data_IF_136388985476
#
_entry.id   IF_136388985476
#
_cell.length_a   1.000
_cell.length_b   1.000
_cell.length_c   1.000
_cell.angle_alpha   90.00
_cell.angle_beta   90.00
_cell.angle_gamma   90.00
#
_symmetry.space_group_name_H-M   'P 1'
#
loop_
_entity.id
_entity.type
_entity.pdbx_description
1 polymer ?
#
# COMPACT_ATOMS: atom_id res chain seq x y z
N UNK A 1 1.70 69.51 -2.06
CA UNK A 1 3.17 69.40 -2.61
C UNK A 1 4.40 68.86 -2.18
N UNK A 2 5.33 69.29 -1.57
CA UNK A 2 6.52 68.83 -1.39
C UNK A 2 6.50 67.46 -0.39
N UNK A 3 5.77 67.09 0.00
CA UNK A 3 5.40 65.80 0.70
C UNK A 3 5.41 64.42 -0.30
N UNK A 4 4.43 64.53 -1.49
CA UNK A 4 4.23 63.22 -2.53
C UNK A 4 6.41 63.15 -3.22
N UNK A 5 6.49 64.23 -3.59
CA UNK A 5 8.21 64.12 -3.90
C UNK A 5 9.42 63.43 -3.28
N UNK A 6 8.71 63.37 -1.64
CA UNK A 6 9.66 62.79 -0.79
C UNK A 6 9.63 61.56 -0.82
N UNK A 7 8.18 61.12 -1.03
CA UNK A 7 7.50 59.30 -1.14
C UNK A 7 7.82 59.09 -2.23
N UNK A 8 7.82 58.91 -3.12
CA UNK A 8 8.19 58.43 -4.65
C UNK A 8 9.85 58.60 -4.89
N UNK A 9 10.53 59.70 -3.95
CA UNK A 9 11.97 59.18 -3.89
C UNK A 9 12.69 57.73 -3.07
N UNK A 10 11.91 57.96 -1.88
CA UNK A 10 12.15 56.45 -0.73
C UNK A 10 12.02 55.55 -1.70
N UNK A 11 10.65 55.20 -2.34
CA UNK A 11 9.87 54.16 -2.97
C UNK A 11 10.93 54.18 -4.12
N UNK A 12 11.52 54.80 -4.83
CA UNK A 12 12.36 54.18 -6.06
C UNK A 12 13.75 54.16 -5.89
N UNK A 13 14.12 54.23 -4.98
CA UNK A 13 15.59 54.10 -3.93
C UNK A 13 15.44 52.50 -3.21
N UNK A 14 14.38 52.14 -2.77
CA UNK A 14 14.38 50.98 -2.52
C UNK A 14 14.07 49.76 -3.58
N UNK A 15 13.14 50.40 -4.53
CA UNK A 15 13.11 49.71 -5.54
C UNK A 15 14.26 48.84 -6.25
N UNK A 16 14.95 50.33 -6.71
CA UNK A 16 16.39 50.19 -6.99
C UNK A 16 17.33 49.62 -6.46
N UNK A 17 17.36 49.69 -4.95
CA UNK A 17 18.22 48.30 -3.70
C UNK A 17 17.51 47.00 -3.86
N UNK A 18 16.32 46.52 -3.99
CA UNK A 18 16.25 45.32 -4.66
C UNK A 18 16.09 45.27 -6.30
N UNK A 19 16.33 45.96 -7.08
CA UNK A 19 17.17 45.79 -8.49
C UNK A 19 18.17 45.38 -8.73
N UNK A 20 19.05 45.96 -7.73
CA UNK A 20 20.73 45.58 -7.34
C UNK A 20 21.35 44.14 -6.74
N UNK A 21 20.17 43.67 -5.85
CA UNK A 21 20.04 42.88 -4.98
C UNK A 21 20.48 40.86 -5.70
N UNK A 22 21.42 41.01 -6.26
CA UNK A 22 22.34 39.39 -6.93
C UNK A 22 21.95 38.52 -6.05
N UNK A 23 21.31 38.52 -4.71
CA UNK A 23 21.02 37.61 -3.47
C UNK A 23 19.68 36.95 -4.51
N UNK A 24 18.76 37.52 -4.37
CA UNK A 24 17.36 36.86 -5.78
C UNK A 24 17.75 35.89 -6.51
N UNK A 25 19.11 36.37 -7.63
CA UNK A 25 19.06 35.49 -8.59
C UNK A 25 19.86 33.96 -8.30
N UNK A 26 20.42 34.49 -6.78
CA UNK A 26 21.42 33.41 -6.65
C UNK A 26 20.05 32.24 -5.99
N UNK A 27 19.07 32.87 -4.77
CA UNK A 27 17.98 32.17 -4.89
C UNK A 27 17.46 31.41 -6.23
N UNK A 28 17.20 32.00 -6.81
CA UNK A 28 16.23 31.16 -8.04
C UNK A 28 17.14 30.25 -8.80
N UNK A 29 18.15 30.63 -8.87
CA UNK A 29 19.37 29.55 -9.34
C UNK A 29 19.28 27.90 -8.51
N UNK A 30 19.21 28.22 -7.24
CA UNK A 30 19.08 27.63 -6.24
C UNK A 30 17.89 26.78 -6.70
N UNK A 31 16.80 27.07 -6.35
CA UNK A 31 15.48 27.13 -6.25
C UNK A 31 15.50 25.91 -7.93
N UNK A 32 15.25 26.57 -8.96
CA UNK A 32 15.59 25.50 -9.94
C UNK A 32 15.92 23.97 -9.76
N UNK A 33 17.17 24.08 -8.89
CA UNK A 33 18.01 22.93 -9.24
C UNK A 33 17.59 21.73 -8.13
N UNK A 34 16.96 22.42 -6.61
CA UNK A 34 16.81 22.27 -5.89
C UNK A 34 15.24 21.40 -6.10
N UNK A 35 14.23 22.05 -6.66
CA UNK A 35 13.00 21.53 -6.83
C UNK A 35 12.86 20.11 -7.62
N UNK A 36 13.34 20.04 -8.61
CA UNK A 36 14.04 18.53 -9.01
C UNK A 36 14.48 17.81 -8.30
N UNK A 37 15.89 18.11 -7.18
CA UNK A 37 16.48 17.35 -6.51
C UNK A 37 15.19 16.50 -5.68
N UNK A 38 14.54 17.56 -5.01
CA UNK A 38 13.53 17.28 -3.30
C UNK A 38 12.58 16.11 -4.33
N UNK A 39 11.69 16.66 -5.64
CA UNK A 39 10.97 15.32 -6.29
C UNK A 39 11.77 14.00 -6.50
N UNK A 40 12.91 13.99 -6.74
CA UNK A 40 13.47 12.86 -7.08
C UNK A 40 13.48 12.05 -5.53
N UNK A 41 14.17 13.07 -4.92
CA UNK A 41 14.26 12.66 -3.42
C UNK A 41 12.89 11.55 -2.78
N UNK A 42 12.32 12.47 -2.97
CA UNK A 42 10.44 12.32 -2.82
C UNK A 42 9.79 10.85 -3.31
N UNK A 43 9.65 11.20 -4.59
CA UNK A 43 9.92 10.06 -5.38
C UNK A 43 10.49 8.41 -4.69
N UNK A 44 11.84 8.67 -4.91
CA UNK A 44 12.58 7.33 -3.93
C UNK A 44 12.05 7.04 -2.63
N UNK A 45 11.83 7.68 -1.57
CA UNK A 45 11.50 7.59 -0.38
C UNK A 45 9.80 7.15 -0.57
N UNK A 46 8.86 7.64 -1.64
CA UNK A 46 7.83 6.63 -1.49
C UNK A 46 7.97 5.37 -2.29
N UNK A 47 8.49 5.14 -3.30
CA UNK A 47 8.44 3.74 -3.72
C UNK A 47 9.29 2.56 -2.70
N UNK A 48 9.91 3.30 -2.05
CA UNK A 48 10.93 2.48 -0.23
C UNK A 48 9.73 2.03 0.20
N UNK A 49 8.73 3.11 0.36
CA UNK A 49 7.60 2.79 1.43
C UNK A 49 6.45 1.75 0.31
N UNK A 50 6.34 2.15 -0.61
CA UNK A 50 5.51 1.35 -1.05
C UNK A 50 5.66 -0.25 -0.69
N UNK A 51 7.33 -0.75 -1.42
CA UNK A 51 7.95 -1.98 -1.25
C UNK A 51 8.33 -2.40 0.29
N UNK A 52 8.33 -1.46 0.70
CA UNK A 52 8.73 -2.00 2.17
C UNK A 52 7.11 -2.55 3.08
N UNK A 53 6.06 -1.79 2.40
CA UNK A 53 4.58 -1.86 2.64
C UNK A 53 4.16 -3.38 2.29
N UNK A 54 4.87 -3.63 1.04
CA UNK A 54 4.64 -4.96 0.06
C UNK A 54 4.73 -5.92 0.71
N UNK A 55 6.54 -5.87 0.78
CA UNK A 55 7.03 -6.78 1.69
C UNK A 55 6.46 -7.28 3.27
N UNK A 56 5.62 -6.04 3.89
CA UNK A 56 5.35 -6.47 4.92
C UNK A 56 4.38 -7.14 5.35
N UNK A 57 3.16 -6.90 4.11
CA UNK A 57 1.94 -7.48 3.67
C UNK A 57 1.94 -9.06 3.15
N UNK A 58 3.17 -9.49 2.44
CA UNK A 58 3.69 -10.47 2.43
C UNK A 58 4.08 -10.94 3.45
N UNK A 59 5.06 -10.96 4.05
CA UNK A 59 5.06 -11.63 5.20
C UNK A 59 4.02 -12.06 6.16
N UNK A 60 3.48 -10.96 6.81
CA UNK A 60 2.23 -11.16 7.44
C UNK A 60 1.16 -12.35 6.88
N UNK A 61 0.89 -12.17 5.81
CA UNK A 61 0.07 -13.08 4.63
C UNK A 61 0.77 -14.26 4.85
N UNK A 62 2.03 -14.45 4.27
CA UNK A 62 2.99 -15.45 4.64
C UNK A 62 2.76 -16.48 5.86
N UNK A 63 3.03 -15.81 6.71
CA UNK A 63 2.72 -16.37 8.17
C UNK A 63 1.54 -16.96 9.04
N UNK A 64 0.23 -16.01 8.64
CA UNK A 64 -0.84 -16.38 9.05
C UNK A 64 -1.91 -17.50 8.11
N UNK A 65 -0.77 -17.38 6.80
CA UNK A 65 -1.71 -18.47 5.60
C UNK A 65 -1.17 -20.30 6.51
N UNK A 66 -0.29 -19.88 7.10
CA UNK A 66 0.39 -21.65 7.51
C UNK A 66 -1.01 -21.80 8.92
N UNK A 67 -1.71 -20.97 9.17
CA UNK A 67 -2.61 -20.94 10.19
C UNK A 67 -3.69 -22.00 9.47
N UNK A 68 -3.88 -21.85 8.12
CA UNK A 68 -4.79 -22.04 7.88
C UNK A 68 -4.07 -23.89 7.40
N UNK A 69 -3.06 -23.88 6.66
CA UNK A 69 -2.03 -25.04 5.49
C UNK A 69 -2.13 -25.90 6.81
N UNK A 70 -1.67 -25.76 8.52
CA UNK A 70 -1.81 -26.35 9.52
C UNK A 70 -3.06 -27.18 9.78
N UNK A 71 -4.06 -26.59 9.17
CA UNK A 71 -5.41 -27.15 10.51
C UNK A 71 -5.89 -26.31 11.25
N UNK A 72 -4.50 -25.14 11.73
CA UNK A 72 -5.19 -24.75 13.52
C UNK A 72 -6.78 -23.66 12.99
N UNK A 73 -6.73 -23.38 12.01
CA UNK A 73 -8.09 -22.41 11.26
C UNK A 73 -9.26 -23.42 11.82
N UNK A 74 -9.05 -24.37 11.25
CA UNK A 74 -10.08 -25.32 10.91
C UNK A 74 -10.79 -26.00 12.39
N UNK A 75 -9.51 -26.35 12.84
CA UNK A 75 -9.70 -27.11 14.58
C UNK A 75 -9.82 -26.45 15.82
N UNK A 76 -9.47 -25.03 15.50
CA UNK A 76 -9.76 -24.39 16.49
C UNK A 76 -11.55 -23.55 16.24
N UNK A 77 -12.08 -23.55 15.23
CA UNK A 77 -13.35 -22.82 14.34
C UNK A 77 -13.09 -21.23 14.91
N UNK A 78 -11.76 -21.18 14.10
CA UNK A 78 -11.54 -19.85 13.95
C UNK A 78 -12.37 -18.76 13.13
N UNK A 79 -12.63 -17.91 13.23
CA UNK A 79 -13.70 -16.60 11.88
C UNK A 79 -12.67 -16.04 11.31
N UNK A 80 -12.96 -15.65 10.16
CA UNK A 80 -12.57 -14.52 9.57
C UNK A 80 -12.01 -13.66 10.35
N UNK A 81 -13.05 -12.92 11.55
CA UNK A 81 -12.70 -11.80 12.10
C UNK A 81 -11.18 -12.27 13.22
N UNK A 82 -11.04 -13.36 13.45
CA UNK A 82 -9.82 -13.92 14.20
C UNK A 82 -8.67 -13.92 13.75
N UNK A 83 -8.70 -14.26 12.11
CA UNK A 83 -7.34 -14.44 11.10
C UNK A 83 -7.25 -13.43 10.84
N UNK A 84 -8.00 -12.29 10.31
CA UNK A 84 -7.63 -10.95 10.23
C UNK A 84 -7.15 -10.55 11.69
N UNK A 85 -7.13 -10.70 12.61
CA UNK A 85 -6.77 -10.15 13.99
C UNK A 85 -5.48 -10.94 14.14
N UNK A 86 -4.89 -11.79 13.75
CA UNK A 86 -3.35 -12.63 13.61
C UNK A 86 -2.52 -11.79 12.79
N UNK A 87 -3.19 -11.81 11.25
CA UNK A 87 -2.43 -10.84 10.23
C UNK A 87 -2.28 -9.59 10.44
N UNK A 88 -2.92 -8.69 11.35
CA UNK A 88 -2.90 -7.48 11.79
C UNK A 88 -1.93 -7.27 12.55
N UNK A 89 -1.98 -8.39 13.83
CA UNK A 89 -1.00 -8.36 14.79
C UNK A 89 0.43 -8.08 14.07
N UNK A 90 0.83 -8.79 12.62
CA UNK A 90 1.74 -8.78 12.41
C UNK A 90 2.26 -7.78 11.29
N UNK A 91 1.44 -7.19 10.81
CA UNK A 91 1.80 -5.72 9.89
C UNK A 91 1.18 -4.09 10.73
N UNK A 92 0.37 -4.20 11.83
CA UNK A 92 0.59 -3.10 12.73
C UNK A 92 2.18 -3.05 13.02
N UNK A 93 2.49 -1.66 13.50
CA UNK A 93 1.66 -0.83 12.90
C UNK A 93 1.87 0.20 11.59
N UNK A 94 2.62 -0.85 10.63
CA UNK A 94 2.79 -0.49 9.25
C UNK A 94 1.75 -0.11 8.72
N UNK A 95 1.14 -1.31 8.28
CA UNK A 95 -0.10 -0.85 7.80
C UNK A 95 -1.74 -1.07 8.92
N UNK A 96 -2.28 0.17 8.62
CA UNK A 96 -3.72 -0.06 9.36
C UNK A 96 -4.49 -0.77 9.05
N UNK A 97 -5.14 -2.24 9.60
CA UNK A 97 -6.12 -3.26 9.38
C UNK A 97 -7.38 -2.42 8.98
N UNK A 98 -7.81 -1.19 9.80
CA UNK A 98 -9.12 -0.67 9.75
C UNK A 98 -9.80 -0.24 8.36
N UNK A 99 -10.33 -0.81 7.64
CA UNK A 99 -11.23 -0.66 6.77
C UNK A 99 -10.28 -0.96 5.16
N UNK A 100 -9.12 -0.83 5.34
CA UNK A 100 -8.00 -1.41 3.84
C UNK A 100 -7.79 -2.15 3.63
N UNK A 101 -7.98 -3.07 4.35
CA UNK A 101 -8.08 -4.75 4.05
C UNK A 101 -8.93 -5.96 3.34
N UNK A 102 -9.02 -5.95 2.40
CA UNK A 102 -9.59 -7.47 2.05
C UNK A 102 -8.83 -8.87 2.17
N UNK A 103 -9.39 -9.50 2.91
CA UNK A 103 -9.05 -10.56 2.61
C UNK A 103 -10.00 -11.82 1.92
N UNK A 104 -9.53 -12.35 1.33
CA UNK A 104 -10.00 -13.80 -0.01
C UNK A 104 -9.46 -15.34 0.71
N UNK A 105 -10.37 -16.02 1.06
CA UNK A 105 -9.49 -17.55 1.23
C UNK A 105 -10.77 -18.29 0.30
N UNK A 106 -10.26 -19.12 -0.82
CA UNK A 106 -10.91 -20.03 -1.23
C UNK A 106 -10.42 -21.19 -1.58
N UNK A 107 -10.93 -22.37 -1.56
CA UNK A 107 -10.87 -23.29 -2.00
C UNK A 107 -10.80 -24.10 -3.77
N UNK A 108 -10.12 -24.97 -4.29
CA UNK A 108 -9.87 -25.30 -5.23
C UNK A 108 -9.72 -26.79 -5.46
N UNK A 109 -10.49 -27.78 -6.27
CA UNK A 109 -10.21 -29.03 -6.68
C UNK A 109 -8.56 -29.27 -6.96
N UNK A 110 -8.23 -28.29 -7.46
CA UNK A 110 -6.45 -28.65 -8.29
C UNK A 110 -5.73 -27.15 -8.01
N UNK A 111 -4.46 -27.40 -8.30
CA UNK A 111 -3.78 -26.21 -8.33
C UNK A 111 -4.20 -25.21 -9.76
N UNK A 112 -4.38 -25.83 -10.58
CA UNK A 112 -4.53 -25.70 -11.79
C UNK A 112 -5.97 -24.29 -11.63
N UNK A 113 -6.95 -24.45 -11.10
CA UNK A 113 -8.47 -23.67 -11.00
C UNK A 113 -8.09 -22.77 -10.27
N UNK A 114 -7.06 -21.79 -9.56
CA UNK A 114 -6.50 -21.42 -8.92
C UNK A 114 -6.95 -19.91 -9.67
N UNK A 115 -8.20 -19.03 -8.75
CA UNK A 115 -8.29 -17.65 -9.97
C UNK A 115 -7.30 -16.88 -10.11
N UNK A 116 -6.25 -16.52 -11.26
CA UNK A 116 -5.55 -15.43 -11.31
C UNK A 116 -5.64 -14.45 -12.13
N UNK A 117 -7.21 -14.32 -12.33
CA UNK A 117 -7.45 -12.78 -13.16
C UNK A 117 -7.40 -11.35 -11.91
N UNK A 118 -7.07 -10.75 -12.82
CA UNK A 118 -6.83 -9.80 -12.10
C UNK A 118 -7.95 -8.54 -11.46
N UNK A 119 -7.38 -8.71 -9.97
CA UNK A 119 -8.91 -8.10 -8.93
C UNK A 119 -8.63 -6.70 -9.23
N UNK A 120 -8.64 -5.70 -10.24
CA UNK A 120 -9.21 -5.03 -10.83
C UNK A 120 -10.33 -4.78 -11.92
N UNK A 121 -11.22 -3.72 -12.09
CA UNK A 121 -12.26 -3.30 -12.81
C UNK A 121 -11.15 -2.27 -13.89
N UNK A 122 -11.96 -2.41 -15.30
CA UNK A 122 -11.08 -1.48 -15.82
C UNK A 122 -10.97 0.29 -15.21
N UNK A 123 -12.11 0.40 -14.52
CA UNK A 123 -12.18 1.65 -13.59
C UNK A 123 -11.07 1.79 -12.39
N UNK A 124 -10.42 0.57 -12.10
CA UNK A 124 -9.45 0.75 -10.99
C UNK A 124 -9.64 0.33 -9.45
N UNK A 125 -11.06 0.10 -9.72
CA UNK A 125 -12.12 -0.74 -8.27
C UNK A 125 -11.52 -1.89 -8.28
N UNK A 126 -11.13 -2.55 -7.02
CA UNK A 126 -11.09 -3.82 -6.52
C UNK A 126 -12.46 -4.30 -6.67
N UNK A 127 -12.83 -5.54 -7.32
CA UNK A 127 -13.61 -6.52 -7.69
C UNK A 127 -14.07 -7.57 -6.95
N UNK A 128 -12.82 -7.35 -6.01
CA UNK A 128 -13.17 -9.14 -5.19
C UNK A 128 -14.00 -8.60 -4.67
N UNK A 129 -14.99 -10.08 -3.77
CA UNK A 129 -16.19 -10.26 -3.69
C UNK A 129 -15.42 -11.38 -2.07
N UNK A 130 -15.02 -10.79 -1.31
CA UNK A 130 -14.27 -11.68 0.01
C UNK A 130 -15.51 -12.87 0.39
N UNK A 131 -14.37 -13.87 0.60
CA UNK A 131 -15.01 -15.41 0.62
C UNK A 131 -13.77 -15.38 2.31
N UNK A 132 -14.40 -16.45 2.85
CA UNK A 132 -13.74 -17.16 3.74
C UNK A 132 -14.19 -18.46 4.02
N UNK A 133 -13.46 -19.29 3.22
CA UNK A 133 -13.07 -20.75 3.32
C UNK A 133 -12.20 -21.43 3.29
N UNK A 134 -11.27 -21.88 4.07
CA UNK A 134 -10.17 -22.24 4.84
C UNK A 134 -9.80 -23.61 4.11
N UNK A 135 -11.13 -24.39 3.70
CA UNK A 135 -11.32 -26.09 3.22
C UNK A 135 -10.86 -26.89 4.78
N UNK A 136 -11.37 -27.78 3.97
CA UNK A 136 -10.56 -29.18 4.84
C UNK A 136 -8.96 -29.94 4.50
N UNK A 137 -8.51 -30.77 5.04
CA UNK A 137 -7.16 -31.38 5.05
C UNK A 137 -7.42 -31.74 3.83
N UNK A 138 -5.82 -31.88 2.80
CA UNK A 138 -5.83 -32.35 1.40
C UNK A 138 -6.10 -31.18 0.50
N UNK A 139 -6.79 -30.24 0.66
CA UNK A 139 -7.49 -29.30 -0.45
C UNK A 139 -6.81 -28.26 -0.40
N UNK A 140 -6.62 -27.73 -1.80
CA UNK A 140 -6.10 -26.57 -2.11
C UNK A 140 -6.43 -25.34 -2.11
N UNK A 141 -5.88 -24.38 -1.58
CA UNK A 141 -6.56 -23.26 -0.82
C UNK A 141 -5.43 -22.16 -1.54
N UNK A 142 -6.51 -21.03 -1.59
CA UNK A 142 -5.94 -19.85 -1.95
C UNK A 142 -6.22 -18.55 -1.39
N UNK A 143 -4.67 -18.20 -0.68
CA UNK A 143 -5.29 -16.92 -0.28
C UNK A 143 -4.84 -16.00 -0.32
N UNK A 144 -5.95 -15.01 -0.74
CA UNK A 144 -5.41 -13.18 -1.07
C UNK A 144 -5.35 -12.18 -0.21
N UNK A 145 -4.88 -11.46 -0.24
CA UNK A 145 -4.64 -10.26 0.65
C UNK A 145 -4.42 -8.95 -0.28
N UNK A 146 -5.35 -8.04 0.04
CA UNK A 146 -5.62 -6.76 -0.30
C UNK A 146 -5.44 -5.67 0.54
N UNK A 147 -4.28 -4.61 0.13
CA UNK A 147 -4.35 -3.49 1.36
C UNK A 147 -4.71 -2.59 -0.10
N UNK A 148 -5.29 -1.46 0.59
CA UNK A 148 -5.34 -0.30 -0.19
C UNK A 148 -4.53 0.98 0.87
N UNK A 149 -3.27 1.25 -0.28
CA UNK A 149 -2.19 2.02 0.04
C UNK A 149 -2.51 3.75 -0.89
N UNK A 150 -2.43 4.51 0.76
CA UNK A 150 -2.71 5.82 0.12
C UNK A 150 -1.60 6.25 0.24
N UNK A 151 -1.26 7.21 -1.34
CA UNK A 151 0.36 7.60 -1.56
C UNK A 151 0.48 8.76 -0.73
N UNK A 152 1.72 9.01 -0.32
CA UNK A 152 1.69 10.44 0.87
C UNK A 152 2.49 11.30 0.03
N UNK A 153 3.19 11.05 -1.15
CA UNK A 153 3.28 12.32 -1.67
C UNK A 153 2.32 12.23 -3.45
N UNK A 154 1.32 13.18 -2.90
CA UNK A 154 0.22 12.93 -4.68
C UNK A 154 0.58 13.53 -5.61
N UNK A 155 2.02 13.90 -6.03
CA UNK A 155 2.73 14.46 -6.62
C UNK A 155 2.91 12.84 -7.86
N UNK A 156 3.16 12.16 -7.08
CA UNK A 156 3.76 10.73 -7.98
C UNK A 156 2.66 9.93 -7.84
N UNK A 157 1.48 10.54 -7.48
CA UNK A 157 -0.17 9.30 -7.46
C UNK A 157 -0.30 9.01 -9.28
N UNK A 158 0.15 10.29 -10.26
CA UNK A 158 -0.40 9.54 -11.37
C UNK A 158 1.07 8.80 -11.89
N UNK A 159 1.79 8.30 -11.31
CA UNK A 159 3.10 7.66 -11.58
C UNK A 159 2.94 5.75 -10.90
N UNK A 160 2.36 5.77 -9.69
CA UNK A 160 1.97 5.25 -9.11
C UNK A 160 0.83 4.64 -7.89
N UNK A 161 -0.15 4.87 -8.55
CA UNK A 161 -1.43 4.87 -8.61
C UNK A 161 -2.43 3.74 -9.51
N UNK A 162 -2.88 2.97 -8.92
CA UNK A 162 -3.32 1.96 -9.37
C UNK A 162 -4.62 2.00 -9.28
N UNK A 163 -5.49 2.37 -8.49
CA UNK A 163 -6.93 2.23 -8.24
C UNK A 163 -7.41 3.68 -8.44
N UNK A 164 -8.91 3.59 -8.82
CA UNK A 164 -9.29 4.64 -8.48
C UNK A 164 -9.30 5.13 -7.18
N UNK A 165 -9.45 6.56 -7.28
CA UNK A 165 -9.13 7.82 -6.18
C UNK A 165 -7.58 8.11 -5.49
N UNK A 166 -6.58 7.69 -6.44
CA UNK A 166 -5.37 7.54 -6.23
C UNK A 166 -4.78 7.36 -5.47
N UNK A 167 -5.06 5.59 -4.87
CA UNK A 167 -4.26 4.88 -3.53
C UNK A 167 -3.39 3.61 -4.90
N UNK A 168 -2.64 3.23 -4.32
CA UNK A 168 -1.95 2.01 -4.95
C UNK A 168 -2.81 0.58 -4.19
N UNK A 169 -3.09 -0.01 -5.08
CA UNK A 169 -3.49 -1.84 -4.37
C UNK A 169 -2.09 -2.50 -4.17
N UNK A 170 -2.23 -2.69 -3.08
CA UNK A 170 -0.42 -3.62 -2.13
C UNK A 170 -1.60 -5.32 -2.53
N UNK A 171 -0.93 -5.87 -3.14
CA UNK A 171 -1.74 -7.77 -3.31
C UNK A 171 -1.25 -8.35 -3.18
N UNK A 172 -1.51 -9.81 -2.28
CA UNK A 172 0.24 -10.71 -1.78
C UNK A 172 -1.02 -12.25 -2.18
N UNK A 173 -0.78 -13.08 -2.61
CA UNK A 173 -2.01 -13.86 -2.79
C UNK A 173 -0.63 -15.83 -2.74
N UNK A 174 -1.21 -16.20 -1.69
CA UNK A 174 -0.14 -17.79 -1.83
C UNK A 174 -1.46 -18.68 -1.55
N UNK A 175 -1.38 -20.10 -2.75
CA UNK A 175 -1.72 -21.20 -3.26
C UNK A 175 -0.89 -22.05 -2.44
N UNK A 176 -1.75 -23.21 -1.66
CA UNK A 176 -1.08 -24.30 -1.22
C UNK A 176 -2.13 -25.34 -0.56
N UNK A 177 -1.41 -26.91 -0.58
CA UNK A 177 -2.31 -27.61 -0.37
C UNK A 177 -2.39 -27.67 1.56
N UNK A 178 -3.07 -27.67 1.72
CA UNK A 178 -3.68 -28.43 3.35
C UNK A 178 -2.63 -29.37 3.61
N UNK A 179 -2.19 -29.38 4.78
CA UNK A 179 -1.65 -30.62 5.21
C UNK A 179 -2.89 -32.08 6.11
N UNK A 180 -2.42 -33.00 5.93
CA UNK A 180 -3.36 -33.92 6.90
C UNK A 180 -3.21 -33.31 7.98
N UNK A 181 -4.59 -33.35 8.59
CA UNK A 181 -4.73 -33.21 10.05
C UNK A 181 -6.32 -33.45 10.10
N UNK A 182 -6.39 -33.64 12.24
CA UNK A 182 -7.61 -34.47 11.95
C UNK A 182 -7.44 -36.01 11.49
N UNK A 183 -8.94 -36.73 11.59
CA UNK A 183 -9.43 -38.04 11.55
C UNK A 183 -8.52 -38.77 10.59
N UNK A 184 -7.35 -38.13 10.07
CA UNK A 184 -6.65 -39.06 8.40
C UNK A 184 -5.38 -39.12 8.92
N UNK A 185 -5.00 -38.82 10.50
CA UNK A 185 -4.23 -39.48 11.25
C UNK A 185 -4.00 -40.42 12.09
N UNK A 186 -5.25 -40.81 12.36
CA UNK A 186 -6.20 -42.07 12.97
C UNK A 186 -5.66 -42.97 12.79
N UNK A 187 -5.64 -43.26 11.43
CA UNK A 187 -5.89 -44.87 10.62
C UNK A 187 -4.26 -45.09 10.46
N UNK A 188 -3.46 -45.24 10.73
CA UNK A 188 -2.05 -45.65 11.36
C UNK A 188 -1.95 -46.87 12.49
#
# INVERSE_FOLDING_TARGET
MKTDLLERHRTARRLRGFASDRRGATALEFGIIATPFFLLMFAIIEVALVFFNSVTLENGMSETSRLIRTGQVQSQGMSENQFRAQLCALIDPLLSCTGNLTIDVRTFDNFGEADHSDPMDQNGNLIIVPQFDPGDAGDVVMVRVFYTYKILTPMMSPLLANMNGGNRLLASTAVFRNEPFGSILDSE
#
